data_IF_204340486388
#
_entry.id   IF_204340486388
#
_cell.length_a   1.000
_cell.length_b   1.000
_cell.length_c   1.000
_cell.angle_alpha   90.00
_cell.angle_beta   90.00
_cell.angle_gamma   90.00
#
_symmetry.space_group_name_H-M   'P 1'
#
loop_
_entity.id
_entity.type
_entity.pdbx_description
1 polymer ?
#
# COMPACT_ATOMS: atom_id res chain seq x y z
N UNK A 1 -22.23 -27.94 -15.44
CA UNK A 1 -21.70 -26.92 -15.57
C UNK A 1 -20.37 -26.76 -14.71
N UNK A 2 -19.40 -25.88 -15.69
CA UNK A 2 -18.07 -26.18 -15.63
C UNK A 2 -17.76 -25.22 -14.54
N UNK A 3 -17.04 -25.50 -13.35
CA UNK A 3 -16.88 -24.06 -12.36
C UNK A 3 -15.82 -23.22 -13.75
N UNK A 4 -16.91 -22.50 -13.69
CA UNK A 4 -16.12 -20.99 -14.40
C UNK A 4 -15.66 -20.30 -13.29
N UNK A 5 -14.03 -20.45 -13.04
CA UNK A 5 -13.22 -20.02 -11.91
C UNK A 5 -13.71 -18.51 -11.44
N UNK A 6 -14.61 -18.10 -11.06
CA UNK A 6 -15.80 -17.41 -10.81
C UNK A 6 -15.08 -15.96 -10.93
N UNK A 7 -14.25 -15.77 -9.64
CA UNK A 7 -13.35 -14.81 -9.34
C UNK A 7 -11.83 -15.10 -9.86
N UNK A 8 -11.36 -15.69 -10.81
CA UNK A 8 -9.98 -16.05 -11.10
C UNK A 8 -9.09 -14.56 -11.55
N UNK A 9 -10.06 -13.13 -12.34
CA UNK A 9 -10.23 -12.49 -12.30
C UNK A 9 -9.33 -11.34 -11.53
N UNK A 10 -10.57 -11.24 -10.62
CA UNK A 10 -10.45 -11.14 -9.12
C UNK A 10 -8.65 -11.26 -8.44
N UNK A 11 -8.81 -12.71 -8.20
CA UNK A 11 -7.60 -12.78 -7.77
C UNK A 11 -5.96 -13.04 -8.54
N UNK A 12 -6.14 -12.61 -9.92
CA UNK A 12 -4.84 -12.25 -10.73
C UNK A 12 -4.57 -10.69 -10.28
N UNK A 13 -5.40 -9.86 -10.21
CA UNK A 13 -5.50 -8.71 -9.90
C UNK A 13 -4.95 -8.56 -9.10
N UNK A 14 -5.19 -9.25 -8.30
CA UNK A 14 -5.20 -9.04 -6.53
C UNK A 14 -3.15 -9.11 -6.67
N UNK A 15 -2.32 -10.47 -7.20
CA UNK A 15 -1.43 -10.87 -7.26
C UNK A 15 -0.75 -9.31 -7.91
N UNK A 16 -1.18 -8.81 -8.61
CA UNK A 16 -0.56 -7.58 -9.41
C UNK A 16 -0.26 -6.24 -8.86
N UNK A 17 -1.43 -6.43 -7.83
CA UNK A 17 -1.43 -5.37 -6.55
C UNK A 17 -0.93 -5.69 -5.80
N UNK A 18 -0.29 -7.07 -5.00
CA UNK A 18 0.68 -6.94 -4.16
C UNK A 18 2.14 -6.59 -5.03
N UNK A 19 2.42 -6.88 -6.03
CA UNK A 19 3.21 -6.61 -6.66
C UNK A 19 3.68 -5.49 -6.37
N UNK A 20 3.12 -4.69 -7.07
CA UNK A 20 3.02 -3.43 -6.64
C UNK A 20 3.20 -2.55 -5.44
N UNK A 21 2.06 -2.73 -4.29
CA UNK A 21 2.36 -2.36 -3.45
C UNK A 21 3.89 -2.81 -2.47
N UNK A 22 4.39 -3.97 -3.35
CA UNK A 22 5.34 -4.12 -2.58
C UNK A 22 6.97 -3.40 -3.60
N UNK A 23 6.72 -2.98 -4.48
CA UNK A 23 7.59 -2.31 -5.33
C UNK A 23 7.70 -0.72 -4.68
N UNK A 24 6.17 -0.45 -4.67
CA UNK A 24 5.89 1.22 -4.12
C UNK A 24 6.62 1.11 -2.22
N UNK A 25 6.98 0.12 -1.68
CA UNK A 25 7.06 0.10 -0.16
C UNK A 25 8.72 0.42 0.03
N UNK A 26 9.49 -0.81 -1.30
CA UNK A 26 10.89 -0.27 -1.50
C UNK A 26 11.48 0.93 -1.92
N UNK A 27 10.11 1.46 -2.97
CA UNK A 27 11.01 2.93 -3.14
C UNK A 27 10.66 3.61 -2.22
N UNK A 28 9.66 3.90 -1.13
CA UNK A 28 9.48 4.53 -0.72
C UNK A 28 10.75 4.75 0.64
N UNK A 29 11.40 3.46 1.11
CA UNK A 29 12.38 3.06 1.90
C UNK A 29 13.48 3.33 1.29
N UNK A 30 13.70 3.50 0.27
CA UNK A 30 14.75 4.05 -0.24
C UNK A 30 14.56 5.36 -0.46
N UNK A 31 13.78 6.35 0.06
CA UNK A 31 13.30 7.90 0.00
C UNK A 31 13.73 8.08 1.37
N UNK A 32 13.59 8.02 2.80
CA UNK A 32 13.63 8.00 4.00
C UNK A 32 15.12 8.06 4.15
N UNK A 33 15.75 6.95 3.69
CA UNK A 33 17.34 6.92 4.35
C UNK A 33 18.45 7.83 3.55
N UNK A 34 17.73 8.82 3.19
CA UNK A 34 18.67 10.34 2.51
C UNK A 34 17.87 11.37 3.45
N UNK A 35 17.45 11.52 4.59
CA UNK A 35 16.98 11.89 5.30
C UNK A 35 17.57 12.24 6.50
N UNK A 36 18.58 11.31 6.61
CA UNK A 36 19.46 11.30 7.90
C UNK A 36 20.32 12.18 7.69
N UNK A 37 20.39 13.78 8.34
CA UNK A 37 21.31 14.44 8.62
C UNK A 37 22.64 14.24 9.12
N UNK A 38 23.62 14.53 8.92
CA UNK A 38 24.78 14.22 9.57
C UNK A 38 25.20 15.05 10.68
N UNK A 39 24.43 15.39 11.56
CA UNK A 39 25.11 16.61 12.80
C UNK A 39 26.43 16.84 12.71
N UNK A 40 26.81 18.12 13.20
CA UNK A 40 27.74 19.12 13.02
C UNK A 40 28.74 19.06 13.76
N UNK A 41 30.06 18.75 13.24
CA UNK A 41 31.55 19.09 13.73
C UNK A 41 32.30 19.61 12.73
N UNK A 42 32.49 20.81 12.43
CA UNK A 42 33.56 21.77 11.71
C UNK A 42 34.74 21.74 12.11
N UNK A 43 35.78 22.05 11.22
CA UNK A 43 35.78 22.77 10.37
C UNK A 43 36.93 23.25 8.84
N UNK A 44 36.33 24.05 8.00
CA UNK A 44 37.19 24.39 6.75
C UNK A 44 38.31 23.87 6.07
N UNK A 45 37.38 23.88 4.84
CA UNK A 45 38.65 23.29 3.53
C UNK A 45 37.34 23.89 2.40
N UNK A 46 37.14 25.01 1.40
CA UNK A 46 37.60 25.44 0.24
C UNK A 46 37.15 23.85 -1.06
N UNK A 47 36.88 24.79 -1.84
CA UNK A 47 35.99 24.13 -3.12
C UNK A 47 35.40 23.13 -3.17
N UNK A 48 34.32 23.57 -4.17
CA UNK A 48 33.38 22.88 -5.14
C UNK A 48 32.13 21.99 -4.45
N UNK A 49 31.28 22.77 -5.65
CA UNK A 49 29.95 21.97 -6.06
C UNK A 49 29.13 20.49 -5.33
N UNK A 50 28.01 21.22 -4.21
CA UNK A 50 27.72 19.76 -3.95
C UNK A 50 26.04 20.48 -3.89
N UNK A 51 25.37 20.40 -4.84
CA UNK A 51 24.01 20.89 -4.60
C UNK A 51 22.99 20.26 -5.64
N UNK A 52 23.50 20.00 -7.43
CA UNK A 52 22.96 19.76 -7.78
C UNK A 52 22.66 17.99 -7.81
N UNK A 53 23.19 17.21 -7.29
CA UNK A 53 22.86 15.84 -7.34
C UNK A 53 22.01 15.44 -6.65
N UNK A 54 21.92 16.02 -5.30
CA UNK A 54 20.88 15.39 -4.31
C UNK A 54 19.62 15.79 -4.57
N UNK A 55 19.58 17.42 -5.06
CA UNK A 55 17.88 17.65 -5.77
C UNK A 55 17.45 16.36 -6.90
N UNK A 56 18.43 16.04 -7.54
CA UNK A 56 18.19 14.89 -9.14
C UNK A 56 17.86 14.18 -8.69
N UNK A 57 18.69 13.14 -7.60
CA UNK A 57 18.10 12.08 -6.77
C UNK A 57 16.85 11.93 -6.03
N UNK A 58 16.42 13.21 -5.64
CA UNK A 58 15.05 12.85 -5.19
C UNK A 58 13.88 13.40 -6.26
N UNK A 59 13.95 13.98 -7.44
CA UNK A 59 13.83 14.50 -8.52
C UNK A 59 13.19 12.99 -9.44
N UNK A 60 14.60 11.80 -8.87
CA UNK A 60 14.09 10.60 -9.92
C UNK A 60 13.54 9.50 -9.06
N UNK A 61 13.65 9.58 -7.47
CA UNK A 61 13.08 8.70 -6.57
C UNK A 61 11.62 9.17 -6.83
N UNK A 62 11.34 10.20 -6.86
CA UNK A 62 9.44 11.20 -6.61
C UNK A 62 8.97 10.61 -8.10
N UNK A 63 9.72 10.68 -9.37
CA UNK A 63 9.15 10.04 -10.69
C UNK A 63 9.10 8.33 -10.26
N UNK A 64 9.83 7.60 -9.92
CA UNK A 64 9.43 6.42 -9.35
C UNK A 64 8.20 5.61 -8.85
N UNK A 65 8.25 6.44 -7.70
CA UNK A 65 6.69 6.28 -6.91
C UNK A 65 5.64 6.83 -7.63
N UNK A 66 5.78 8.21 -8.73
CA UNK A 66 4.60 8.08 -9.27
C UNK A 66 4.33 7.43 -10.36
N UNK A 67 5.82 7.01 -11.18
CA UNK A 67 5.37 5.55 -12.43
C UNK A 67 4.74 4.69 -11.54
N UNK A 68 5.15 4.04 -10.47
CA UNK A 68 4.37 3.03 -9.81
C UNK A 68 3.06 2.80 -9.46
N UNK A 69 2.68 4.27 -9.09
CA UNK A 69 1.06 4.81 -8.92
C UNK A 69 0.44 4.57 -10.22
N UNK A 70 0.89 5.45 -11.08
CA UNK A 70 0.05 5.24 -12.30
C UNK A 70 0.01 3.77 -12.52
N UNK A 71 0.49 2.78 -12.19
CA UNK A 71 0.34 1.39 -12.64
C UNK A 71 -0.40 0.84 -11.85
N UNK A 72 -0.71 1.35 -10.55
CA UNK A 72 -1.53 0.67 -9.76
C UNK A 72 -2.86 1.47 -10.23
N UNK A 73 -3.67 2.54 -10.30
CA UNK A 73 -4.39 3.11 -10.74
C UNK A 73 -5.31 2.42 -11.32
N UNK A 74 -4.86 1.53 -12.53
CA UNK A 74 -5.80 0.78 -13.34
C UNK A 74 -6.07 -0.20 -12.89
N UNK A 75 -5.05 -1.24 -11.94
CA UNK A 75 -5.65 -2.33 -11.32
C UNK A 75 -6.53 -2.01 -10.34
N UNK A 76 -6.55 -0.90 -9.32
CA UNK A 76 -7.53 -0.77 -8.12
C UNK A 76 -8.65 -0.49 -8.76
N UNK A 77 -8.53 0.66 -10.10
CA UNK A 77 -10.05 0.54 -11.25
C UNK A 77 -10.98 -1.07 -11.37
N UNK A 78 -10.31 -2.11 -11.86
CA UNK A 78 -10.30 -3.03 -12.05
C UNK A 78 -10.55 -4.29 -11.00
N UNK A 79 -9.98 -4.03 -9.91
CA UNK A 79 -10.58 -4.55 -8.78
C UNK A 79 -12.06 -4.56 -8.39
N UNK A 80 -12.22 -2.77 -8.49
CA UNK A 80 -13.54 -2.33 -8.03
C UNK A 80 -14.74 -2.94 -8.97
N UNK A 81 -14.41 -2.66 -10.78
CA UNK A 81 -15.54 -2.71 -11.11
C UNK A 81 -15.78 -3.82 -11.41
N UNK A 82 -14.61 -4.81 -10.78
CA UNK A 82 -14.80 -6.78 -11.23
C UNK A 82 -15.50 -7.22 -10.14
N UNK A 83 -17.05 -7.76 -10.16
CA UNK A 83 -17.86 -8.57 -9.52
C UNK A 83 -16.71 -9.64 -8.63
N UNK A 84 -17.14 -9.79 -7.46
CA UNK A 84 -17.00 -11.14 -6.53
C UNK A 84 -18.16 -12.17 -6.37
N UNK A 85 -18.03 -12.97 -7.30
CA UNK A 85 -18.90 -14.16 -6.65
C UNK A 85 -18.79 -15.10 -6.50
N UNK A 86 -17.83 -15.11 -5.76
CA UNK A 86 -17.19 -16.13 -4.19
C UNK A 86 -16.17 -15.19 -3.21
N UNK A 87 -16.54 -15.88 -1.73
CA UNK A 87 -15.69 -15.92 -1.20
C UNK A 87 -14.21 -15.35 -0.95
N UNK A 88 -13.84 -16.07 -1.77
CA UNK A 88 -12.81 -14.98 -2.11
C UNK A 88 -12.32 -13.98 -3.18
N UNK A 89 -13.13 -13.94 -4.01
CA UNK A 89 -12.96 -12.17 -4.65
C UNK A 89 -13.42 -11.73 -3.56
N UNK A 90 -14.40 -11.63 -3.24
CA UNK A 90 -14.76 -10.73 -1.51
C UNK A 90 -13.91 -10.39 -0.69
N UNK A 91 -12.94 -11.54 -0.51
CA UNK A 91 -11.75 -11.35 0.02
C UNK A 91 -10.85 -10.36 -0.22
N UNK A 92 -10.32 -10.22 -1.67
CA UNK A 92 -9.71 -9.22 -2.71
C UNK A 92 -10.49 -8.05 -2.41
N UNK A 93 -11.81 -7.92 -2.26
CA UNK A 93 -11.90 -6.33 -2.45
C UNK A 93 -11.98 -6.16 -0.67
N UNK A 94 -11.71 -6.74 -0.19
CA UNK A 94 -12.03 -6.21 1.42
C UNK A 94 -10.44 -6.15 1.75
N UNK A 95 -9.13 -6.54 0.84
CA UNK A 95 -8.06 -6.64 1.18
C UNK A 95 -7.74 -4.90 0.38
N UNK A 96 -8.47 -4.82 -0.56
CA UNK A 96 -7.73 -3.55 -1.33
C UNK A 96 -8.38 -2.62 -0.78
N UNK A 97 -9.83 -2.52 -0.09
CA UNK A 97 -10.69 -1.62 0.79
C UNK A 97 -10.00 -1.39 2.16
N UNK A 98 -8.92 -2.39 3.09
CA UNK A 98 -7.89 -2.06 3.79
C UNK A 98 -6.65 -1.26 3.56
N UNK A 99 -6.61 -1.80 2.34
CA UNK A 99 -4.98 -0.89 2.07
C UNK A 99 -5.78 0.65 1.48
N UNK A 100 -7.29 1.36 0.67
CA UNK A 100 -7.17 2.69 0.32
C UNK A 100 -7.60 3.08 1.87
N UNK A 101 -8.03 2.42 3.20
CA UNK A 101 -8.29 2.40 4.29
C UNK A 101 -7.36 2.08 5.16
N UNK A 102 -6.30 2.73 5.29
CA UNK A 102 -5.41 2.01 5.61
C UNK A 102 -5.35 2.99 7.12
N UNK A 103 -5.71 4.48 7.13
CA UNK A 103 -5.62 5.37 8.60
C UNK A 103 -6.44 4.15 9.50
N UNK A 104 -7.40 3.50 8.83
CA UNK A 104 -8.67 2.34 10.61
C UNK A 104 -7.65 1.78 11.00
N UNK A 105 -6.18 1.35 10.48
CA UNK A 105 -5.27 0.56 11.27
C UNK A 105 -4.16 1.12 11.74
N UNK A 106 -4.28 2.37 11.79
CA UNK A 106 -3.72 3.19 12.63
C UNK A 106 -3.97 3.83 13.80
N UNK A 107 -3.79 2.35 14.59
CA UNK A 107 -3.87 2.41 16.50
C UNK A 107 -4.94 1.72 16.58
N UNK A 108 -5.64 1.76 18.31
CA UNK A 108 -6.24 1.23 18.70
C UNK A 108 -7.99 1.09 18.37
N UNK A 109 -8.35 0.46 18.58
CA UNK A 109 -9.49 0.61 17.47
C UNK A 109 -10.64 1.23 18.66
N UNK A 110 -10.53 0.95 20.16
CA UNK A 110 -11.27 1.96 21.43
C UNK A 110 -11.77 3.22 21.39
N UNK A 111 -10.68 3.57 20.58
CA UNK A 111 -10.45 5.69 20.21
C UNK A 111 -11.21 5.67 19.03
N UNK A 112 -11.76 4.71 17.81
CA UNK A 112 -12.00 5.49 16.68
C UNK A 112 -13.77 5.23 16.96
N UNK A 113 -14.28 6.53 15.86
CA UNK A 113 -15.47 6.78 15.46
C UNK A 113 -16.12 5.39 15.31
N UNK A 114 -17.27 5.68 15.05
CA UNK A 114 -18.37 4.77 15.06
C UNK A 114 -18.14 4.07 13.74
N UNK A 115 -18.11 4.48 12.26
CA UNK A 115 -18.10 4.63 11.14
C UNK A 115 -17.12 3.85 11.10
N UNK A 116 -15.52 4.05 11.43
CA UNK A 116 -14.40 3.39 11.12
C UNK A 116 -14.55 2.17 11.74
N UNK A 117 -14.78 2.18 13.13
CA UNK A 117 -14.81 0.80 13.70
C UNK A 117 -15.52 -0.19 12.58
N UNK A 118 -16.16 0.43 12.48
CA UNK A 118 -18.05 -0.85 11.62
C UNK A 118 -16.97 -1.39 10.71
N UNK A 119 -16.52 -0.09 9.22
CA UNK A 119 -15.76 -0.75 8.44
C UNK A 119 -14.47 -1.71 8.67
N UNK A 120 -14.15 -1.11 9.60
CA UNK A 120 -12.72 -2.15 9.80
C UNK A 120 -12.98 -3.30 10.30
N UNK A 121 -14.04 -3.35 11.41
CA UNK A 121 -14.44 -4.91 11.77
C UNK A 121 -15.49 -5.65 10.60
N UNK A 122 -15.81 -5.22 9.57
CA UNK A 122 -16.67 -5.53 9.07
C UNK A 122 -15.40 -6.10 7.35
N UNK A 123 -14.51 -5.27 6.96
CA UNK A 123 -13.16 -5.87 6.50
C UNK A 123 -12.29 -6.80 6.93
N UNK A 124 -12.22 -7.02 8.59
CA UNK A 124 -11.44 -8.07 9.15
C UNK A 124 -12.20 -9.41 8.99
N UNK A 125 -13.43 -9.45 9.74
CA UNK A 125 -14.48 -10.55 9.44
C UNK A 125 -14.18 -11.06 7.98
N UNK A 126 -14.68 -10.17 7.06
CA UNK A 126 -14.62 -11.00 5.54
C UNK A 126 -13.00 -11.56 5.39
N UNK A 127 -12.45 -11.01 5.39
CA UNK A 127 -10.82 -11.74 5.00
C UNK A 127 -10.59 -12.85 6.35
N UNK A 128 -10.99 -13.06 7.42
CA UNK A 128 -11.16 -14.09 8.26
C UNK A 128 -12.05 -15.23 7.50
N UNK A 129 -13.03 -14.69 7.16
CA UNK A 129 -14.11 -16.03 6.23
C UNK A 129 -13.32 -16.54 4.81
N UNK A 130 -12.80 -15.33 4.16
CA UNK A 130 -12.24 -15.45 3.12
C UNK A 130 -10.63 -16.08 3.17
N UNK A 131 -9.61 -16.11 4.61
CA UNK A 131 -8.63 -16.69 4.46
C UNK A 131 -7.77 -16.07 3.92
N UNK A 132 -7.93 -14.84 3.80
CA UNK A 132 -7.35 -13.62 2.94
C UNK A 132 -6.68 -12.53 4.12
N UNK A 133 -5.18 -12.54 4.35
CA UNK A 133 -4.18 -12.39 5.01
C UNK A 133 -4.04 -10.24 4.58
N UNK A 134 -4.41 -10.07 5.97
CA UNK A 134 -4.56 -8.27 5.65
C UNK A 134 -3.39 -8.08 5.59
N UNK A 135 -3.05 -6.86 4.89
CA UNK A 135 -1.94 -6.50 4.29
C UNK A 135 -1.01 -5.54 5.46
N UNK A 136 -1.90 -5.19 6.86
CA UNK A 136 -1.62 -4.00 7.81
C UNK A 136 -1.89 -5.22 8.83
N UNK A 137 -0.84 -4.88 9.85
CA UNK A 137 -0.89 -5.13 10.91
C UNK A 137 -1.75 -5.02 11.96
N UNK A 138 -2.74 -5.11 12.00
CA UNK A 138 -3.97 -5.34 13.13
C UNK A 138 -3.04 -5.22 14.56
N UNK A 139 -2.71 -3.92 15.22
CA UNK A 139 -2.09 -3.87 16.86
C UNK A 139 -3.41 -4.93 17.53
N UNK A 140 -3.87 -6.29 17.80
CA UNK A 140 -4.60 -6.88 18.88
C UNK A 140 -3.78 -6.18 20.02
N UNK A 141 -5.06 -5.30 20.62
CA UNK A 141 -4.29 -5.14 22.16
C UNK A 141 -5.32 -6.10 22.77
#
# INVERSE_FOLDING_TARGET
MAPTDDDAALLTLEVQFDGLITELLAAQEANCDSLIFPDERSPVQDSSQCGIDAESDHETRMKEVEAILARLYPIEQAIIQTPACTVAGLGVKARHAAYVMSQYWEGSIEGMDWHARTVRLLIESVCDVAHASLPLKARRV
#
